data_IF_319996094307
#
_entry.id   IF_319996094307
#
_cell.length_a   1.000
_cell.length_b   1.000
_cell.length_c   1.000
_cell.angle_alpha   90.00
_cell.angle_beta   90.00
_cell.angle_gamma   90.00
#
_symmetry.space_group_name_H-M   'P 1'
#
loop_
_entity.id
_entity.type
_entity.pdbx_description
1 polymer ?
#
# COMPACT_ATOMS: atom_id res chain seq x y z
N UNK A 1 -1.30 -4.80 -8.22
CA UNK A 1 -1.27 -5.15 -6.82
C UNK A 1 -0.40 -5.49 -6.35
N UNK A 2 1.37 -4.81 -5.86
CA UNK A 2 2.67 -5.26 -5.61
C UNK A 2 2.27 -6.46 -4.55
N UNK A 3 1.47 -6.70 -3.50
CA UNK A 3 1.68 -7.23 -2.56
C UNK A 3 0.45 -8.17 -2.20
N UNK A 4 0.24 -9.16 -2.54
CA UNK A 4 -0.98 -10.20 -2.39
C UNK A 4 -0.74 -10.00 -0.44
N UNK A 5 -2.25 -9.51 -0.12
CA UNK A 5 -2.85 -9.37 1.28
C UNK A 5 -3.53 -10.56 1.64
N UNK A 6 -3.26 -11.00 2.50
CA UNK A 6 -4.07 -12.69 3.26
C UNK A 6 -4.86 -11.77 4.09
N UNK A 7 -5.94 -12.16 3.91
CA UNK A 7 -7.52 -11.35 4.69
C UNK A 7 -7.50 -9.98 4.02
N UNK A 8 -7.26 -9.58 2.77
CA UNK A 8 -7.64 -8.54 1.63
C UNK A 8 -6.96 -9.35 0.52
N UNK A 9 -7.75 -10.06 0.20
CA UNK A 9 -7.14 -10.68 -1.29
C UNK A 9 -8.93 -9.79 -2.06
N UNK A 10 -9.84 -9.90 -1.69
CA UNK A 10 -10.34 -8.68 -2.68
C UNK A 10 -9.60 -7.20 -2.91
N UNK A 11 -9.43 -6.91 -1.96
CA UNK A 11 -8.27 -5.61 -1.99
C UNK A 11 -7.17 -5.35 -2.63
N UNK A 12 -6.48 -6.31 -2.53
CA UNK A 12 -5.52 -6.55 -3.57
C UNK A 12 -5.76 -6.90 -4.81
N UNK A 13 -6.78 -7.78 -4.97
CA UNK A 13 -7.20 -7.97 -6.55
C UNK A 13 -7.81 -6.91 -7.13
N UNK A 14 -8.74 -5.73 -6.49
CA UNK A 14 -9.48 -4.70 -6.98
C UNK A 14 -8.04 -3.93 -7.33
N UNK A 15 -7.23 -3.79 -6.43
CA UNK A 15 -5.98 -2.81 -6.88
C UNK A 15 -5.16 -3.12 -7.87
N UNK A 16 -5.18 -4.60 -8.57
CA UNK A 16 -4.61 -4.84 -9.58
C UNK A 16 -5.37 -4.96 -10.47
N UNK A 17 -6.69 -5.35 -10.80
CA UNK A 17 -7.99 -4.56 -11.87
C UNK A 17 -7.40 -3.29 -11.92
N UNK A 18 -7.23 -2.42 -11.15
CA UNK A 18 -7.33 -0.76 -11.85
C UNK A 18 -5.74 -0.56 -12.43
N UNK A 19 -4.87 -1.52 -11.85
CA UNK A 19 -3.31 -1.54 -12.70
C UNK A 19 -3.83 -1.78 -14.50
N UNK A 20 -4.38 -2.73 -14.25
CA UNK A 20 -4.71 -3.57 -15.40
C UNK A 20 -5.82 -2.55 -16.14
N UNK A 21 -6.50 -2.21 -16.10
CA UNK A 21 -7.97 -1.18 -16.48
C UNK A 21 -7.36 0.45 -16.81
N UNK A 22 -6.07 0.51 -15.74
CA UNK A 22 -5.51 1.88 -16.41
C UNK A 22 -4.58 1.87 -17.82
N UNK A 23 -3.82 0.26 -17.45
CA UNK A 23 -2.50 0.57 -19.16
C UNK A 23 -3.79 0.21 -20.39
N UNK A 24 -5.21 -0.26 -20.22
CA UNK A 24 -5.94 -0.89 -21.36
C UNK A 24 -6.16 0.72 -21.75
N UNK A 25 -6.84 1.40 -21.27
CA UNK A 25 -7.56 2.83 -21.06
C UNK A 25 -6.10 3.61 -21.40
N UNK A 26 -4.89 3.59 -21.32
CA UNK A 26 -3.80 4.31 -21.32
C UNK A 26 -3.40 4.04 -23.11
N UNK A 27 -3.38 2.97 -23.34
CA UNK A 27 -3.01 2.51 -24.97
C UNK A 27 -3.98 2.75 -25.65
N UNK A 28 -5.74 2.85 -24.98
CA UNK A 28 -6.82 3.45 -26.06
C UNK A 28 -6.59 4.78 -26.38
N UNK A 29 -6.34 5.35 -25.52
CA UNK A 29 -5.73 6.83 -25.38
C UNK A 29 -4.76 7.27 -26.30
N UNK A 30 -4.10 6.76 -26.73
CA UNK A 30 -2.50 7.05 -26.99
C UNK A 30 -2.86 8.17 -27.92
N UNK A 31 -3.88 7.50 -28.83
CA UNK A 31 -3.90 8.88 -30.02
C UNK A 31 -4.69 9.81 -29.61
N UNK A 32 -4.79 10.22 -28.38
CA UNK A 32 -5.38 11.07 -27.61
C UNK A 32 -4.06 12.28 -27.12
N UNK A 33 -4.74 13.40 -26.81
CA UNK A 33 -3.89 14.58 -26.19
C UNK A 33 -4.00 14.53 -24.28
N UNK A 34 -4.19 12.91 -24.27
CA UNK A 34 -4.98 12.70 -22.81
C UNK A 34 -3.42 11.94 -22.00
N UNK A 35 -3.11 12.36 -21.37
CA UNK A 35 -2.20 11.47 -20.04
C UNK A 35 -2.87 11.14 -18.46
N UNK A 36 -2.64 9.82 -18.83
CA UNK A 36 -2.69 9.03 -17.90
C UNK A 36 -1.87 8.48 -17.09
N UNK A 37 -1.77 8.69 -15.85
CA UNK A 37 -1.03 8.36 -14.41
C UNK A 37 -1.84 7.17 -13.20
N UNK A 38 -1.20 6.62 -13.79
CA UNK A 38 -1.94 5.62 -12.12
C UNK A 38 -0.57 5.86 -11.03
N UNK A 39 -1.32 6.41 -10.31
CA UNK A 39 -0.44 6.35 -8.58
C UNK A 39 -1.13 5.29 -7.56
N UNK A 40 0.23 4.82 -7.45
CA UNK A 40 -0.01 3.26 -6.37
C UNK A 40 0.87 3.62 -5.19
N UNK A 41 -0.13 4.42 -3.77
CA UNK A 41 0.42 5.15 -2.89
C UNK A 41 0.44 3.51 -1.97
N UNK A 42 2.13 3.71 -0.93
CA UNK A 42 1.72 2.53 -0.21
C UNK A 42 1.34 2.78 1.03
N UNK A 43 1.91 2.91 2.25
CA UNK A 43 1.29 3.03 3.55
C UNK A 43 0.88 4.68 3.93
N UNK A 44 -0.12 5.64 3.98
CA UNK A 44 -0.27 6.38 4.06
C UNK A 44 -0.78 6.93 5.52
N UNK A 45 -0.78 8.34 6.57
CA UNK A 45 -1.91 8.38 7.61
C UNK A 45 -3.07 8.91 7.24
N UNK A 46 -3.66 7.59 6.64
CA UNK A 46 -5.26 8.34 6.68
C UNK A 46 -6.13 7.05 7.85
N UNK A 47 -7.44 7.77 7.46
CA UNK A 47 -8.29 7.06 8.79
C UNK A 47 -8.72 6.09 7.98
N UNK A 48 -8.23 5.46 6.83
CA UNK A 48 -8.31 4.11 6.82
C UNK A 48 -7.20 3.08 7.49
N UNK A 49 -6.22 3.64 7.46
CA UNK A 49 -4.95 3.23 8.20
C UNK A 49 -5.28 3.16 9.66
N UNK A 50 -5.71 4.04 10.37
CA UNK A 50 -5.64 4.41 11.22
C UNK A 50 -7.04 3.58 12.36
N UNK A 51 -7.60 2.81 11.57
CA UNK A 51 -8.38 1.55 12.46
C UNK A 51 -7.52 0.80 12.32
N UNK A 52 -6.59 0.38 11.62
CA UNK A 52 -5.40 -1.08 12.20
C UNK A 52 -4.62 -0.30 13.06
N UNK A 53 -4.37 -0.30 14.35
CA UNK A 53 -3.79 0.33 15.55
C UNK A 53 -2.58 -0.49 15.16
N UNK A 54 -2.57 -1.60 15.54
CA UNK A 54 -1.03 -2.65 15.33
C UNK A 54 -0.27 -2.52 14.49
N UNK A 55 -0.96 -2.24 13.06
CA UNK A 55 -0.32 -1.87 11.99
C UNK A 55 0.65 -0.55 11.98
N UNK A 56 -0.31 0.08 12.24
CA UNK A 56 -0.27 1.84 12.08
C UNK A 56 1.16 1.52 13.51
N UNK A 57 1.03 1.18 14.23
CA UNK A 57 1.77 1.50 15.40
C UNK A 57 3.37 0.60 15.20
N UNK A 58 3.40 -0.60 14.64
CA UNK A 58 4.44 -1.32 13.57
C UNK A 58 5.30 -0.39 12.92
N UNK A 59 4.61 0.24 11.77
CA UNK A 59 4.76 1.04 10.81
C UNK A 59 5.52 2.20 10.99
N UNK A 60 4.81 2.87 12.37
CA UNK A 60 5.64 4.00 12.99
C UNK A 60 6.63 4.02 14.03
N UNK A 61 7.06 3.10 14.30
CA UNK A 61 7.84 2.45 15.33
C UNK A 61 9.09 1.96 14.53
N UNK A 62 9.07 1.29 13.55
CA UNK A 62 10.06 0.11 12.78
C UNK A 62 10.75 0.96 11.59
N UNK A 63 9.76 2.30 10.94
CA UNK A 63 10.24 3.06 9.74
C UNK A 63 9.05 3.87 9.22
N UNK A 64 9.05 4.89 10.41
CA UNK A 64 8.12 6.24 10.27
C UNK A 64 8.35 6.79 9.04
N UNK A 65 9.55 6.68 8.45
CA UNK A 65 9.43 7.89 6.77
C UNK A 65 8.71 6.54 6.22
N UNK A 66 8.09 5.97 6.36
CA UNK A 66 7.61 4.89 5.41
C UNK A 66 5.83 5.22 5.33
N UNK A 67 5.71 5.88 6.20
CA UNK A 67 4.09 6.21 7.09
C UNK A 67 4.43 7.67 7.12
N UNK A 68 4.22 8.47 5.65
CA UNK A 68 3.89 10.12 5.66
C UNK A 68 2.67 10.21 5.73
N UNK A 69 2.53 11.63 6.29
CA UNK A 69 1.64 12.65 6.15
C UNK A 69 1.06 13.04 5.26
N UNK A 70 -0.19 13.00 5.16
CA UNK A 70 -1.30 13.16 3.69
C UNK A 70 -1.08 14.41 3.05
N UNK A 71 -0.38 15.30 3.63
CA UNK A 71 0.28 16.87 3.14
C UNK A 71 1.01 16.84 2.48
N UNK A 72 2.49 15.86 2.95
CA UNK A 72 3.56 15.75 2.54
C UNK A 72 3.16 14.55 1.42
N UNK A 73 2.83 13.86 1.56
CA UNK A 73 2.30 12.48 0.14
C UNK A 73 1.65 13.30 -0.48
N UNK A 74 0.44 14.06 -0.22
CA UNK A 74 0.08 14.96 -1.74
C UNK A 74 0.66 15.97 -2.58
N UNK A 75 1.56 16.93 -1.29
CA UNK A 75 2.70 17.30 -2.17
C UNK A 75 3.78 17.20 -2.58
N UNK A 76 4.03 15.91 -2.75
CA UNK A 76 5.13 15.17 -3.19
C UNK A 76 4.46 14.21 -4.30
N UNK A 77 3.06 14.18 -4.38
CA UNK A 77 2.02 12.98 -5.43
C UNK A 77 2.11 14.52 -6.57
N UNK A 78 1.82 15.38 -6.45
CA UNK A 78 1.16 16.73 -7.19
C UNK A 78 2.56 17.02 -8.44
N UNK A 79 3.77 16.62 -7.29
CA UNK A 79 4.87 17.34 -8.49
C UNK A 79 5.04 15.93 -9.38
N UNK A 80 4.47 14.76 -8.94
CA UNK A 80 5.03 13.69 -10.15
C UNK A 80 3.69 13.21 -11.09
N UNK A 81 2.49 14.41 -11.18
CA UNK A 81 1.80 14.66 -12.57
C UNK A 81 2.23 15.57 -13.32
N UNK A 82 3.25 16.22 -13.52
CA UNK A 82 3.91 17.06 -14.80
C UNK A 82 4.29 16.08 -15.97
N UNK A 83 4.10 14.70 -16.40
CA UNK A 83 3.92 14.38 -17.48
C UNK A 83 5.74 13.42 -17.64
N UNK A 84 6.88 13.88 -16.75
CA UNK A 84 8.02 13.70 -17.11
C UNK A 84 8.07 12.29 -16.07
N UNK A 85 6.76 11.49 -15.59
CA UNK A 85 7.19 9.94 -14.75
C UNK A 85 6.42 9.18 -15.76
N UNK A 86 7.01 7.71 -15.17
CA UNK A 86 6.24 6.49 -15.66
C UNK A 86 4.19 6.60 -15.39
N UNK A 87 3.64 5.89 -16.62
CA UNK A 87 2.38 5.72 -16.11
C UNK A 87 2.02 4.93 -14.88
N UNK A 88 3.02 4.41 -14.22
CA UNK A 88 2.74 3.84 -12.74
C UNK A 88 3.83 4.56 -11.73
N UNK A 89 3.42 4.95 -10.94
CA UNK A 89 4.46 5.75 -9.87
C UNK A 89 3.77 5.67 -8.59
N UNK A 90 4.41 5.57 -7.40
CA UNK A 90 3.88 5.57 -6.26
C UNK A 90 4.15 7.05 -5.08
N UNK A 91 4.30 8.27 -6.06
CA UNK A 91 3.90 9.73 -6.00
C UNK A 91 4.78 10.11 -4.37
N UNK A 92 5.51 9.07 -4.05
CA UNK A 92 6.69 9.26 -2.95
C UNK A 92 7.76 8.70 -3.25
N UNK A 93 9.37 9.09 -2.25
CA UNK A 93 10.62 7.85 -3.06
C UNK A 93 10.49 6.93 -1.63
N UNK A 94 10.22 7.22 -0.72
CA UNK A 94 9.79 6.33 0.44
C UNK A 94 9.18 4.35 0.16
N UNK A 95 7.76 4.74 -0.78
CA UNK A 95 6.96 4.22 -1.53
C UNK A 95 7.40 3.44 -2.49
N UNK A 96 8.04 4.46 -3.23
CA UNK A 96 8.90 3.61 -4.60
C UNK A 96 10.31 2.56 -4.00
N UNK A 97 11.20 3.08 -2.93
CA UNK A 97 12.33 1.79 -2.57
C UNK A 97 11.35 0.90 -1.55
N UNK A 98 10.15 1.20 -1.14
CA UNK A 98 9.13 -0.33 -0.52
C UNK A 98 9.01 -1.20 -1.59
N UNK A 99 8.35 -0.87 -2.86
CA UNK A 99 7.97 -1.01 -3.78
C UNK A 99 9.12 -2.07 -4.85
N UNK A 100 9.87 -1.54 -4.51
CA UNK A 100 11.05 -1.96 -5.37
C UNK A 100 11.48 -3.22 -4.56
N UNK A 101 12.25 -3.41 -2.88
CA UNK A 101 12.23 -4.08 -2.58
C UNK A 101 11.07 -5.45 -2.45
N UNK A 102 9.72 -4.99 -2.21
CA UNK A 102 9.25 -5.68 -2.71
C UNK A 102 8.79 -6.79 -3.74
N UNK A 103 9.03 -5.76 -4.75
CA UNK A 103 9.05 -6.45 -5.91
C UNK A 103 10.31 -7.63 -5.94
N UNK A 104 11.65 -6.91 -5.72
CA UNK A 104 13.09 -8.05 -5.38
C UNK A 104 12.56 -9.38 -4.99
N UNK A 105 11.70 -9.28 -3.77
CA UNK A 105 11.53 -10.61 -2.81
C UNK A 105 10.37 -11.36 -3.46
N UNK A 106 9.57 -10.59 -4.17
CA UNK A 106 8.28 -11.45 -5.32
C UNK A 106 8.94 -12.42 -5.96
N UNK A 107 9.80 -11.88 -6.82
CA UNK A 107 10.61 -12.00 -7.70
C UNK A 107 11.58 -13.69 -7.51
N UNK A 108 11.88 -13.58 -6.47
CA UNK A 108 13.06 -14.84 -5.45
C UNK A 108 11.58 -15.38 -4.96
N UNK A 109 10.73 -14.72 -4.49
CA UNK A 109 9.94 -16.03 -3.97
C UNK A 109 8.33 -15.60 -3.27
N UNK A 110 7.32 -15.47 -4.68
CA UNK A 110 6.19 -14.92 -3.92
C UNK A 110 5.03 -15.74 -3.00
N UNK A 111 6.16 -16.84 -2.74
CA UNK A 111 5.46 -17.67 -1.20
C UNK A 111 5.71 -16.96 -0.20
N UNK A 112 7.67 -16.65 0.05
CA UNK A 112 7.75 -15.82 1.04
C UNK A 112 7.11 -14.53 1.52
N UNK A 113 6.97 -13.55 -0.01
CA UNK A 113 5.92 -12.14 0.57
C UNK A 113 4.94 -12.71 1.15
N UNK A 114 4.10 -13.84 0.74
CA UNK A 114 2.80 -13.94 0.95
C UNK A 114 2.69 -13.97 2.53
N UNK A 115 3.69 -15.30 3.08
CA UNK A 115 4.14 -15.41 4.47
C UNK A 115 4.75 -14.76 5.40
N UNK A 116 5.29 -13.68 5.00
CA UNK A 116 5.79 -12.24 5.68
C UNK A 116 4.83 -11.30 5.69
N UNK A 117 3.62 -11.60 4.93
CA UNK A 117 2.81 -10.71 4.54
C UNK A 117 1.75 -11.27 6.07
N UNK A 118 1.25 -12.95 6.15
CA UNK A 118 0.40 -13.28 6.78
C UNK A 118 0.94 -12.89 8.35
N UNK A 119 2.50 -13.53 8.23
CA UNK A 119 2.74 -12.79 9.58
C UNK A 119 2.30 -11.42 10.31
N UNK A 120 2.76 -10.64 9.75
CA UNK A 120 2.65 -9.21 9.87
C UNK A 120 1.13 -9.29 10.31
N UNK A 121 0.00 -9.60 9.55
CA UNK A 121 -1.22 -9.51 9.53
C UNK A 121 -1.66 -10.19 10.88
N UNK A 122 -0.93 -11.35 11.04
CA UNK A 122 -1.00 -12.21 12.44
C UNK A 122 -0.69 -11.52 13.60
N UNK A 123 0.75 -10.89 13.45
CA UNK A 123 0.65 -9.72 14.57
C UNK A 123 0.13 -8.94 14.92
N UNK A 124 -0.27 -7.76 14.28
CA UNK A 124 -1.25 -6.62 14.05
C UNK A 124 -2.83 -7.44 14.15
N UNK A 125 -3.07 -8.48 14.03
CA UNK A 125 -4.44 -8.83 14.65
C UNK A 125 -4.75 -9.53 16.05
N UNK A 126 -3.11 -10.09 16.16
CA UNK A 126 -2.92 -10.88 17.16
C UNK A 126 -3.46 -9.63 18.62
N UNK A 127 -3.28 -8.38 18.26
CA UNK A 127 -3.41 -7.27 19.11
C UNK A 127 -4.62 -6.74 19.33
N UNK A 128 -5.63 -7.60 18.21
CA UNK A 128 -6.93 -6.91 18.19
C UNK A 128 -8.41 -7.86 19.19
N UNK A 129 -6.92 -9.19 19.31
CA UNK A 129 -8.04 -10.45 20.10
C UNK A 129 -7.76 -10.31 20.96
N UNK A 130 -7.27 -9.09 21.88
CA UNK A 130 -7.12 -9.66 23.29
C UNK A 130 -8.36 -9.36 23.92
N UNK A 131 -9.51 -10.48 24.46
CA UNK A 131 -10.94 -9.92 24.88
C UNK A 131 -10.28 -9.29 26.19
N UNK A 132 -11.62 -7.66 25.93
CA UNK A 132 -11.35 -7.21 27.32
C UNK A 132 -12.29 -7.78 27.99
N UNK A 133 -11.00 -9.01 28.95
CA UNK A 133 -11.91 -9.68 30.09
C UNK A 133 -12.41 -8.52 30.89
N UNK A 134 -13.41 -7.48 30.98
CA UNK A 134 -14.53 -6.62 32.14
C UNK A 134 -14.42 -7.92 32.99
N UNK A 135 -13.62 -7.63 34.07
CA UNK A 135 -14.20 -8.28 35.30
C UNK A 135 -15.04 -7.79 35.91
N UNK A 136 -16.67 -8.25 35.71
CA UNK A 136 -17.48 -7.98 36.17
C UNK A 136 -16.95 -8.60 37.72
N UNK A 137 -17.04 -7.61 38.72
CA UNK A 137 -17.14 -7.84 40.03
C UNK A 137 -18.07 -7.81 40.72
N UNK A 138 -18.56 -9.54 40.78
CA UNK A 138 -19.53 -9.66 41.60
C UNK A 138 -19.16 -9.70 43.01
#
# INVERSE_FOLDING_TARGET
>A
SLIPLPYGAVYSSTKTFIDNFTLCLATELSDTKIDLQCLRPGFVRTNLISQMKGLTKFFERVVPFLLPDVKTFTRSAVKTLNGSVPLYTCGFWAHSMMASVVQTIDMFSRRTVARIANLLMKYCWGAITKPKITSQKC
#
